data_IF_715382092408
#
_entry.id   IF_715382092408
#
_cell.length_a   1.000
_cell.length_b   1.000
_cell.length_c   1.000
_cell.angle_alpha   90.00
_cell.angle_beta   90.00
_cell.angle_gamma   90.00
#
_symmetry.space_group_name_H-M   'P 1'
#
loop_
_entity.id
_entity.type
_entity.pdbx_description
1 polymer ?
#
# COMPACT_ATOMS: atom_id res chain seq x y z
N UNK A 1 -1.65 -7.92 -15.81
CA UNK A 1 -0.88 -7.54 -14.83
C UNK A 1 -1.59 -8.32 -13.63
N UNK A 2 -1.35 -9.59 -12.95
CA UNK A 2 -1.92 -9.99 -11.74
C UNK A 2 -0.70 -9.57 -10.52
N UNK A 3 -1.27 -8.68 -10.28
CA UNK A 3 -0.48 -7.81 -8.95
C UNK A 3 -0.36 -9.23 -7.34
N UNK A 4 0.62 -9.25 -7.46
CA UNK A 4 0.71 -10.55 -6.38
C UNK A 4 0.51 -9.75 -4.88
N UNK A 5 -0.82 -9.22 -4.14
CA UNK A 5 -1.05 -8.36 -2.90
C UNK A 5 -1.70 -9.18 -1.93
N UNK A 6 -1.09 -9.33 -0.79
CA UNK A 6 -1.74 -10.11 0.31
C UNK A 6 -1.79 -9.30 1.37
N UNK A 7 -2.96 -9.51 1.98
CA UNK A 7 -3.52 -8.59 3.00
C UNK A 7 -3.75 -9.72 4.42
N UNK A 8 -3.43 -8.64 5.76
CA UNK A 8 -3.40 -9.96 6.72
C UNK A 8 -5.30 -9.50 7.20
N UNK A 9 -5.90 -10.30 7.70
CA UNK A 9 -7.28 -10.14 7.95
C UNK A 9 -7.39 -8.86 9.09
N UNK A 10 -6.60 -8.56 9.94
CA UNK A 10 -6.65 -7.50 10.81
C UNK A 10 -6.53 -6.19 10.02
N UNK A 11 -5.77 -6.18 9.51
CA UNK A 11 -5.18 -5.32 8.15
C UNK A 11 -6.89 -4.92 7.58
N UNK A 12 -6.82 -5.88 7.00
CA UNK A 12 -8.04 -5.70 6.01
C UNK A 12 -9.65 -5.51 6.75
N UNK A 13 -9.73 -5.79 8.28
CA UNK A 13 -10.74 -5.34 8.99
C UNK A 13 -11.11 -3.70 9.44
N UNK A 14 -9.52 -3.54 9.45
CA UNK A 14 -9.45 -2.21 10.03
C UNK A 14 -9.35 -0.71 8.56
N UNK A 15 -8.98 -1.12 7.55
CA UNK A 15 -9.10 -1.05 6.55
C UNK A 15 -10.64 -0.57 6.26
N UNK A 16 -11.56 -1.67 6.28
CA UNK A 16 -13.09 -1.35 6.61
C UNK A 16 -13.90 -0.37 7.80
N UNK A 17 -13.25 -0.51 8.64
CA UNK A 17 -13.34 0.18 9.34
C UNK A 17 -13.07 1.39 8.91
N UNK A 18 -11.99 1.90 8.61
CA UNK A 18 -11.54 3.53 7.62
C UNK A 18 -12.25 3.78 6.76
N UNK A 19 -13.61 3.05 6.13
CA UNK A 19 -14.27 3.07 4.74
C UNK A 19 -14.27 2.59 3.95
N UNK A 20 -13.09 1.54 4.08
CA UNK A 20 -13.13 0.29 3.02
C UNK A 20 -12.61 0.47 1.84
N UNK A 21 -11.38 1.50 1.90
CA UNK A 21 -10.71 1.57 0.75
C UNK A 21 -9.26 1.89 1.10
N UNK A 22 -8.34 1.16 0.10
CA UNK A 22 -6.77 0.90 0.33
C UNK A 22 -6.31 2.08 -1.20
N UNK A 23 -5.06 3.17 -0.60
CA UNK A 23 -3.93 3.82 -1.43
C UNK A 23 -2.94 3.33 -1.33
N UNK A 24 -2.26 2.22 -1.92
CA UNK A 24 -1.11 2.00 -2.33
C UNK A 24 -0.69 2.97 -3.91
N UNK A 25 1.21 3.52 -2.85
CA UNK A 25 1.94 4.66 -3.80
C UNK A 25 3.02 4.22 -3.53
N UNK A 26 4.33 4.55 -3.91
CA UNK A 26 5.78 5.25 -3.70
C UNK A 26 5.35 6.25 -2.68
N UNK A 27 6.26 6.69 -2.39
CA UNK A 27 6.95 7.93 -1.64
C UNK A 27 8.17 7.78 -1.71
N UNK A 28 9.16 8.76 -2.14
CA UNK A 28 11.00 9.37 -2.14
C UNK A 28 11.07 8.94 -0.53
N UNK A 29 11.82 8.42 0.35
CA UNK A 29 12.66 8.78 1.09
C UNK A 29 14.41 9.00 1.03
N UNK A 30 14.73 10.22 1.73
CA UNK A 30 15.83 10.65 1.43
C UNK A 30 16.36 9.95 2.55
N UNK A 31 18.07 9.26 2.28
CA UNK A 31 18.65 9.01 3.32
C UNK A 31 19.57 10.10 4.05
N UNK A 32 20.41 10.04 5.15
CA UNK A 32 21.64 10.82 5.50
C UNK A 32 22.57 10.96 4.40
N UNK A 33 22.86 10.17 3.61
CA UNK A 33 24.04 10.50 2.94
C UNK A 33 23.53 10.96 1.14
N UNK A 34 22.31 11.44 1.28
CA UNK A 34 21.56 12.19 -0.18
C UNK A 34 21.18 11.24 -1.48
N UNK A 35 21.30 9.78 -0.77
CA UNK A 35 20.65 8.45 -1.58
C UNK A 35 18.88 9.09 -1.49
N UNK A 36 18.48 8.57 -2.63
CA UNK A 36 17.11 8.48 -2.60
C UNK A 36 16.73 7.20 -2.56
N UNK A 37 15.59 6.60 -1.81
CA UNK A 37 14.33 5.50 -2.31
C UNK A 37 13.34 5.44 -2.55
N UNK A 38 12.59 4.85 -3.55
CA UNK A 38 11.10 4.85 -3.18
C UNK A 38 10.39 3.54 -2.11
N UNK A 39 9.76 4.32 -1.21
CA UNK A 39 9.42 3.40 -0.83
C UNK A 39 7.50 3.04 -0.60
N UNK A 40 7.38 1.96 -0.45
CA UNK A 40 5.76 1.92 -1.00
C UNK A 40 5.32 2.27 0.28
N UNK A 41 4.17 2.74 0.22
CA UNK A 41 3.37 3.31 1.21
C UNK A 41 1.76 2.70 0.86
N UNK A 42 1.01 2.87 2.38
CA UNK A 42 -0.61 2.47 1.96
C UNK A 42 -1.16 3.62 2.70
N UNK A 43 -2.80 4.04 2.35
CA UNK A 43 -3.14 4.97 3.54
C UNK A 43 -4.92 4.69 2.92
N UNK A 44 -5.71 4.75 4.00
CA UNK A 44 -7.12 4.72 3.92
C UNK A 44 -8.06 5.57 2.95
N UNK A 45 -7.62 6.46 2.29
CA UNK A 45 -7.82 7.80 1.84
C UNK A 45 -8.14 7.02 0.23
N UNK A 46 -9.40 7.87 -0.41
CA UNK A 46 -9.02 7.61 -1.76
C UNK A 46 -7.87 9.00 -2.77
N UNK A 47 -6.99 8.25 -3.65
CA UNK A 47 -6.15 9.41 -4.17
C UNK A 47 -7.24 10.50 -4.69
N UNK A 48 -6.60 11.41 -5.06
CA UNK A 48 -7.17 12.87 -5.94
C UNK A 48 -7.37 12.37 -7.07
N UNK A 49 -6.30 11.84 -7.94
CA UNK A 49 -6.28 11.75 -9.24
C UNK A 49 -6.16 9.82 -9.52
N UNK A 50 -7.35 9.97 -9.51
CA UNK A 50 -7.57 8.21 -9.94
C UNK A 50 -6.60 7.67 -11.25
N UNK A 51 -6.62 8.29 -12.05
CA UNK A 51 -6.43 7.84 -13.45
C UNK A 51 -4.94 7.55 -13.56
N UNK A 52 -4.28 8.15 -12.15
CA UNK A 52 -2.66 7.44 -12.26
C UNK A 52 -2.89 5.82 -11.49
N UNK A 53 -4.04 5.42 -11.47
CA UNK A 53 -4.38 4.18 -10.37
C UNK A 53 -4.64 3.06 -11.34
N UNK A 54 -4.34 1.78 -10.50
CA UNK A 54 -5.04 0.33 -11.12
C UNK A 54 -6.00 0.26 -9.79
N UNK A 55 -7.38 0.16 -9.93
CA UNK A 55 -8.04 -0.04 -9.60
C UNK A 55 -8.41 -1.69 -9.52
N UNK A 56 -8.59 -2.00 -7.82
CA UNK A 56 -8.80 -3.90 -8.02
C UNK A 56 -9.61 -3.73 -6.29
N UNK A 57 -10.35 -4.55 -6.70
CA UNK A 57 -11.47 -5.46 -5.10
C UNK A 57 -10.96 -6.87 -5.04
N UNK A 58 -10.36 -6.04 -4.09
CA UNK A 58 -9.97 -7.59 -2.83
C UNK A 58 -10.92 -7.67 -1.86
N UNK A 59 -10.98 -8.81 -1.16
CA UNK A 59 -11.55 -9.41 -0.05
C UNK A 59 -12.79 -8.06 0.60
N UNK A 60 -13.71 -7.36 -0.52
CA UNK A 60 -14.48 -6.42 -0.30
C UNK A 60 -13.80 -4.94 0.20
N UNK A 61 -12.68 -4.67 -0.12
CA UNK A 61 -11.90 -3.36 -0.34
C UNK A 61 -11.73 -3.25 -1.93
N UNK A 62 -12.31 -2.00 -1.65
CA UNK A 62 -11.37 -1.03 -3.27
C UNK A 62 -9.75 -0.47 -3.12
N UNK A 63 -8.92 -1.27 -3.81
CA UNK A 63 -7.71 -1.15 -3.44
C UNK A 63 -7.34 -0.09 -4.66
N UNK A 64 -6.59 1.30 -4.58
CA UNK A 64 -6.35 2.07 -5.95
C UNK A 64 -4.32 1.87 -5.82
N UNK A 65 -3.78 0.62 -6.49
CA UNK A 65 -2.35 1.28 -6.73
C UNK A 65 -1.85 1.80 -7.86
N UNK A 66 -0.73 2.33 -7.04
CA UNK A 66 -0.23 3.51 -8.18
C UNK A 66 0.51 2.88 -9.57
N UNK A 67 -0.03 3.16 -10.68
CA UNK A 67 0.88 2.39 -11.79
C UNK A 67 2.36 2.30 -12.01
N UNK A 68 2.84 2.88 -11.15
CA UNK A 68 4.19 3.25 -10.57
C UNK A 68 4.68 1.95 -9.85
N UNK A 69 4.02 1.63 -9.18
CA UNK A 69 4.14 0.33 -8.10
C UNK A 69 3.72 -0.80 -8.98
N UNK A 70 2.38 -0.68 -9.53
CA UNK A 70 2.39 -2.14 -10.47
C UNK A 70 3.35 -2.19 -11.54
N UNK A 71 4.18 -1.20 -11.48
CA UNK A 71 5.53 -1.62 -12.79
C UNK A 71 6.22 -2.15 -12.22
N UNK A 72 6.53 -2.14 -10.72
CA UNK A 72 7.94 -2.56 -9.88
C UNK A 72 7.87 -4.26 -10.24
N UNK A 73 6.68 -5.34 -10.83
CA UNK A 73 7.08 -6.39 -11.20
C UNK A 73 6.14 -7.51 -10.37
N UNK A 74 6.33 -8.21 -10.34
CA UNK A 74 5.19 -9.55 -10.37
C UNK A 74 6.01 -9.84 -8.52
N UNK A 75 6.83 -9.08 -7.68
CA UNK A 75 7.38 -9.24 -6.65
C UNK A 75 5.90 -9.10 -5.44
N UNK A 76 5.91 -9.98 -4.16
CA UNK A 76 4.67 -10.47 -3.57
C UNK A 76 5.03 -8.95 -2.28
N UNK A 77 3.87 -8.30 -2.48
CA UNK A 77 3.62 -7.53 -1.31
C UNK A 77 2.23 -7.57 -0.62
N UNK A 78 2.62 -7.25 0.65
CA UNK A 78 1.64 -7.85 1.80
C UNK A 78 1.67 -6.12 2.39
N UNK A 79 0.42 -6.11 3.28
CA UNK A 79 -0.09 -5.43 3.87
C UNK A 79 -0.28 -5.64 5.27
N UNK A 80 0.43 -5.21 5.90
CA UNK A 80 -0.35 -5.72 8.07
C UNK A 80 -0.28 -4.00 8.44
N UNK A 81 -0.73 -4.57 9.33
CA UNK A 81 -1.42 -3.53 10.30
C UNK A 81 -0.62 -3.61 11.67
N UNK A 82 0.28 -2.42 11.70
CA UNK A 82 0.90 -2.10 13.74
C UNK A 82 0.21 -1.74 14.56
N UNK A 83 0.02 -1.72 15.35
CA UNK A 83 -0.38 -1.86 16.62
C UNK A 83 0.11 -1.61 17.92
N UNK A 84 -0.39 -0.50 18.41
CA UNK A 84 0.51 0.16 19.54
C UNK A 84 -0.43 0.76 20.25
N UNK A 85 -0.66 0.30 21.26
CA UNK A 85 -1.63 0.76 22.38
C UNK A 85 -2.68 0.79 21.94
N UNK A 86 -3.24 2.30 21.29
CA UNK A 86 -4.65 3.09 20.62
C UNK A 86 -3.97 3.24 19.58
N UNK A 87 -2.55 3.71 19.08
CA UNK A 87 -2.15 3.51 17.96
C UNK A 87 -2.35 2.66 17.15
N UNK A 88 -3.16 2.92 15.76
CA UNK A 88 -2.89 1.83 14.65
C UNK A 88 -2.86 2.40 13.43
N UNK A 89 -1.70 1.86 12.52
CA UNK A 89 -1.12 2.54 11.44
C UNK A 89 -0.78 1.10 10.46
N UNK A 90 -1.71 1.45 9.04
CA UNK A 90 -0.95 0.35 7.98
C UNK A 90 0.22 0.33 7.22
N UNK A 91 0.64 -0.57 6.96
CA UNK A 91 2.40 -0.71 6.59
C UNK A 91 2.27 -1.69 5.08
N UNK A 92 3.48 -1.52 4.60
CA UNK A 92 3.50 -2.42 3.67
C UNK A 92 4.76 -2.73 2.97
N UNK A 93 4.79 -4.04 3.17
CA UNK A 93 6.21 -4.88 2.76
C UNK A 93 5.89 -4.91 1.74
N UNK A 94 7.16 -4.82 0.73
CA UNK A 94 7.08 -5.41 -0.77
C UNK A 94 8.80 -5.62 -0.83
N UNK A 95 9.10 -7.17 -0.92
CA UNK A 95 10.17 -7.65 -1.30
C UNK A 95 11.52 -6.75 -2.00
N UNK A 96 12.01 -6.30 -1.42
CA UNK A 96 13.10 -4.90 -1.55
C UNK A 96 13.94 -5.17 -2.81
N UNK A 97 13.67 -4.90 -3.97
CA UNK A 97 14.49 -4.07 -4.81
C UNK A 97 14.97 -2.70 -4.49
N UNK A 98 15.63 -2.30 -3.66
CA UNK A 98 16.53 -1.18 -3.66
C UNK A 98 17.36 -1.05 -4.76
#
# INVERSE_FOLDING_TARGET
>A
MQLDLTIDDEAAAYAREQGGVLTLRTRPQHGCCGGRVDRATVSTEPPEDVDAYVQVEREGLRMYVHRGLATLGDEPMHVGLDQLWIWKSLYVEAASQM
#
